data_IF_107468176632
#
_entry.id   IF_107468176632
#
_cell.length_a   1.000
_cell.length_b   1.000
_cell.length_c   1.000
_cell.angle_alpha   90.00
_cell.angle_beta   90.00
_cell.angle_gamma   90.00
#
_symmetry.space_group_name_H-M   'P 1'
#
loop_
_entity.id
_entity.type
_entity.pdbx_description
1 polymer ?
#
# COMPACT_ATOMS: atom_id res chain seq x y z
N UNK A 1 -15.10 -15.38 -16.05
CA UNK A 1 -14.00 -14.07 -17.13
C UNK A 1 -13.65 -13.70 -16.29
N UNK A 2 -12.38 -13.39 -16.08
CA UNK A 2 -11.64 -13.01 -15.32
C UNK A 2 -11.74 -11.17 -15.89
N UNK A 3 -11.86 -10.97 -14.95
CA UNK A 3 -11.47 -9.18 -15.22
C UNK A 3 -10.58 -8.36 -15.10
N UNK A 4 -10.18 -7.69 -15.85
CA UNK A 4 -8.69 -6.80 -16.32
C UNK A 4 -9.41 -6.15 -14.89
N UNK A 5 -7.64 -6.18 -14.17
CA UNK A 5 -7.64 -5.35 -13.07
C UNK A 5 -7.35 -4.12 -13.13
N UNK A 6 -7.21 -3.62 -14.49
CA UNK A 6 -7.61 -2.52 -14.74
C UNK A 6 -9.10 -1.92 -14.70
N UNK A 7 -9.89 -2.32 -14.49
CA UNK A 7 -11.20 -2.34 -15.11
C UNK A 7 -12.27 -2.53 -13.67
N UNK A 8 -11.58 -3.09 -13.07
CA UNK A 8 -12.09 -3.70 -11.05
C UNK A 8 -12.75 -2.39 -10.78
N UNK A 9 -11.76 -1.57 -10.27
CA UNK A 9 -12.28 -0.12 -9.77
C UNK A 9 -12.74 1.24 -10.83
N UNK A 10 -13.12 2.04 -9.76
CA UNK A 10 -13.25 3.60 -10.61
C UNK A 10 -11.34 4.61 -10.26
N UNK A 11 -10.84 4.12 -9.75
CA UNK A 11 -9.64 4.67 -9.85
C UNK A 11 -8.61 3.77 -10.38
N UNK A 12 -7.70 4.35 -10.86
CA UNK A 12 -6.72 4.21 -11.88
C UNK A 12 -5.47 4.14 -11.11
N UNK A 13 -4.61 2.84 -11.04
CA UNK A 13 -3.45 2.73 -10.41
C UNK A 13 -2.23 2.59 -11.12
N UNK A 14 -1.50 2.97 -10.52
CA UNK A 14 0.07 1.99 -11.48
C UNK A 14 1.14 1.76 -10.60
N UNK A 15 1.75 0.42 -11.02
CA UNK A 15 3.05 -0.11 -10.00
C UNK A 15 3.73 -0.60 -10.89
N UNK A 16 4.14 -1.65 -10.13
CA UNK A 16 5.48 -2.54 -10.83
C UNK A 16 4.91 -3.88 -10.12
N UNK A 17 4.48 -4.57 -10.95
CA UNK A 17 3.93 -5.98 -10.26
C UNK A 17 5.11 -7.23 -11.35
N UNK A 18 4.71 -8.50 -10.22
CA UNK A 18 5.46 -9.79 -10.82
C UNK A 18 4.23 -10.81 -11.19
N UNK A 19 4.12 -11.20 -12.09
CA UNK A 19 3.43 -11.89 -12.85
C UNK A 19 3.56 -13.67 -12.46
N UNK A 20 4.81 -13.71 -12.33
CA UNK A 20 5.18 -15.13 -11.93
C UNK A 20 6.50 -15.30 -10.83
N UNK A 21 6.99 -16.73 -10.77
CA UNK A 21 7.86 -16.61 -9.47
C UNK A 21 9.26 -16.29 -10.30
N UNK A 22 9.38 -16.03 -11.06
CA UNK A 22 10.74 -15.59 -11.71
C UNK A 22 11.24 -14.29 -10.90
N UNK A 23 10.80 -13.43 -10.33
CA UNK A 23 11.26 -12.49 -9.87
C UNK A 23 11.02 -11.03 -10.53
N UNK A 24 11.09 -11.39 -11.55
CA UNK A 24 11.13 -10.75 -12.61
C UNK A 24 9.53 -9.13 -12.36
N UNK A 25 10.22 -8.18 -12.28
CA UNK A 25 8.68 -6.76 -12.21
C UNK A 25 8.67 -6.38 -13.35
N UNK A 26 7.50 -6.17 -13.62
CA UNK A 26 7.30 -5.15 -14.83
C UNK A 26 6.43 -3.77 -14.73
N UNK A 27 6.09 -3.32 -15.66
CA UNK A 27 5.01 -2.21 -15.81
C UNK A 27 3.58 -2.78 -15.67
N UNK A 28 3.00 -2.47 -14.59
CA UNK A 28 1.13 -2.97 -14.56
C UNK A 28 0.22 -1.51 -13.94
N UNK A 29 -0.45 -1.91 -14.98
CA UNK A 29 -1.95 -0.73 -14.44
C UNK A 29 -2.69 -1.90 -13.71
N UNK A 30 -3.65 -0.91 -12.84
CA UNK A 30 -4.66 -1.43 -11.98
C UNK A 30 -5.53 -0.63 -11.63
N UNK A 31 -6.34 -0.84 -10.90
CA UNK A 31 -7.01 0.01 -10.01
C UNK A 31 -7.68 -0.06 -8.61
N UNK A 32 -7.90 0.77 -8.22
CA UNK A 32 -8.02 1.10 -6.64
C UNK A 32 -9.71 1.28 -6.37
N UNK A 33 -10.43 0.89 -4.85
CA UNK A 33 -11.57 1.17 -4.80
C UNK A 33 -11.50 2.74 -4.62
N UNK A 34 -12.89 3.88 -4.77
CA UNK A 34 -13.25 5.42 -4.06
C UNK A 34 -12.65 5.10 -2.68
N UNK A 35 -12.26 6.07 -1.80
CA UNK A 35 -12.53 6.64 -0.62
C UNK A 35 -13.62 5.94 0.09
N UNK A 36 -13.22 4.75 0.49
CA UNK A 36 -14.57 5.07 1.58
C UNK A 36 -14.81 5.85 2.53
N UNK A 37 -15.92 5.60 3.95
CA UNK A 37 -15.72 6.22 4.96
C UNK A 37 -15.26 6.46 6.13
N UNK A 38 -14.26 4.88 5.90
CA UNK A 38 -12.58 4.87 6.62
C UNK A 38 -11.30 4.91 6.56
N UNK A 39 -11.27 4.93 4.95
CA UNK A 39 -10.21 5.29 4.30
C UNK A 39 -9.23 5.98 4.01
N UNK A 40 -7.90 6.38 3.85
CA UNK A 40 -7.17 7.14 3.56
C UNK A 40 -6.17 7.33 2.61
N UNK A 41 -6.77 7.75 1.10
CA UNK A 41 -6.00 7.64 0.40
C UNK A 41 -4.61 8.83 0.56
N UNK A 42 -3.39 8.20 -0.35
CA UNK A 42 -2.32 9.03 -0.40
C UNK A 42 -1.65 8.79 -1.46
N UNK A 43 -1.03 9.66 -1.92
CA UNK A 43 0.17 9.44 -2.23
C UNK A 43 1.29 9.03 -2.56
N UNK A 44 1.53 8.14 -3.20
CA UNK A 44 3.09 7.04 -2.27
C UNK A 44 4.09 8.38 -2.88
N UNK A 45 5.31 8.42 -2.30
CA UNK A 45 7.09 8.98 -2.69
C UNK A 45 7.52 8.23 -2.50
N UNK A 46 8.08 7.38 -1.51
CA UNK A 46 8.70 6.20 -1.42
C UNK A 46 8.23 5.19 -1.09
N UNK A 47 9.01 4.39 -1.30
CA UNK A 47 8.48 2.54 -0.70
C UNK A 47 10.03 2.26 -0.36
N UNK A 48 10.12 1.94 0.42
CA UNK A 48 10.93 0.48 0.96
C UNK A 48 11.03 -1.17 0.36
N UNK A 49 12.04 -1.12 0.09
CA UNK A 49 12.78 -2.64 -0.50
C UNK A 49 13.22 -3.22 0.49
N UNK A 50 12.27 -4.77 0.64
CA UNK A 50 12.48 -5.40 2.23
C UNK A 50 12.89 -6.79 1.73
N UNK A 51 13.62 -7.69 2.53
CA UNK A 51 13.99 -9.19 1.97
C UNK A 51 12.77 -10.03 1.89
N UNK A 52 11.95 -9.41 2.58
CA UNK A 52 9.94 -9.91 2.32
C UNK A 52 9.45 -9.85 1.08
N UNK A 53 9.77 -8.50 0.17
CA UNK A 53 9.44 -8.44 -0.57
C UNK A 53 9.96 -9.77 -1.35
N UNK A 54 11.01 -10.03 -1.83
CA UNK A 54 11.70 -10.75 -2.35
C UNK A 54 11.21 -12.19 -2.44
N UNK A 55 10.90 -12.56 -1.03
CA UNK A 55 10.82 -13.97 -0.57
C UNK A 55 8.91 -14.25 -1.34
N UNK A 56 8.55 -12.87 -1.06
CA UNK A 56 6.83 -12.60 -1.49
C UNK A 56 6.78 -13.32 -3.08
N UNK A 57 7.45 -12.49 -3.83
CA UNK A 57 8.11 -12.07 -5.38
C UNK A 57 7.95 -13.71 -6.02
N UNK A 58 9.35 -14.03 -5.50
CA UNK A 58 9.16 -15.58 -5.44
C UNK A 58 8.50 -16.89 -5.29
N UNK A 59 7.44 -16.37 -4.49
CA UNK A 59 6.60 -17.33 -3.70
C UNK A 59 7.45 -18.88 -3.07
N UNK A 60 8.61 -18.21 -1.90
CA UNK A 60 9.40 -19.05 -1.85
C UNK A 60 8.68 -19.99 -0.57
N UNK A 61 7.56 -18.97 -0.02
CA UNK A 61 6.70 -19.81 0.99
C UNK A 61 5.61 -20.35 0.52
N UNK A 62 5.08 -20.38 -0.87
CA UNK A 62 4.10 -21.35 -1.33
C UNK A 62 2.63 -20.51 -1.41
N UNK A 63 2.23 -19.64 -0.75
CA UNK A 63 0.93 -18.48 -0.94
C UNK A 63 1.06 -17.37 -2.10
N UNK A 64 2.12 -17.06 -2.31
CA UNK A 64 2.00 -16.07 -3.30
C UNK A 64 0.84 -16.00 -4.33
N UNK A 65 0.19 -14.98 -4.64
CA UNK A 65 -1.12 -14.47 -5.68
C UNK A 65 -0.52 -13.76 -6.39
N UNK A 66 -0.42 -14.19 -7.83
CA UNK A 66 0.08 -12.82 -8.65
C UNK A 66 -1.53 -13.29 -9.57
N UNK A 67 -1.48 -11.30 -10.39
CA UNK A 67 -0.28 -10.33 -10.38
C UNK A 67 0.14 -10.18 -8.58
N UNK A 68 0.97 -9.81 -8.62
CA UNK A 68 1.47 -8.85 -7.06
C UNK A 68 2.38 -7.83 -7.29
N UNK A 69 1.82 -7.02 -7.01
CA UNK A 69 2.68 -5.72 -6.52
C UNK A 69 3.21 -5.78 -5.15
N UNK A 70 4.32 -5.78 -4.84
CA UNK A 70 4.99 -6.24 -3.70
C UNK A 70 5.74 -4.28 -2.76
N UNK A 71 5.72 -3.82 -2.01
CA UNK A 71 6.04 -3.23 -1.19
C UNK A 71 4.75 -2.61 0.12
N UNK A 72 5.57 -2.93 0.96
CA UNK A 72 5.24 -2.74 2.98
C UNK A 72 5.71 -1.98 3.36
N UNK A 73 6.48 -1.03 2.66
CA UNK A 73 7.13 0.05 3.78
C UNK A 73 6.96 1.32 3.01
N UNK A 74 5.74 1.92 3.01
CA UNK A 74 5.23 3.43 2.13
C UNK A 74 5.36 4.62 2.73
N UNK A 75 5.98 5.01 2.47
CA UNK A 75 5.60 6.87 2.65
C UNK A 75 5.16 7.46 1.92
N UNK A 76 4.18 8.53 2.02
CA UNK A 76 3.22 9.03 1.03
C UNK A 76 2.57 10.41 1.84
N UNK A 77 2.18 11.25 0.71
CA UNK A 77 1.43 12.46 1.19
C UNK A 77 -0.48 12.09 1.26
N UNK A 78 -0.91 12.59 2.16
CA UNK A 78 -2.41 12.35 2.32
C UNK A 78 -3.09 13.35 1.16
N UNK A 79 -3.63 12.51 0.46
CA UNK A 79 -4.42 13.22 -0.49
C UNK A 79 -5.80 13.56 -0.44
N UNK A 80 -6.46 12.38 0.25
CA UNK A 80 -8.17 12.48 0.73
C UNK A 80 -8.33 11.49 2.13
N UNK A 81 -9.02 12.11 2.76
CA UNK A 81 -9.46 11.53 4.36
C UNK A 81 -11.09 11.53 4.48
N UNK A 82 -11.80 10.07 4.74
CA UNK A 82 -12.62 9.89 4.97
C UNK A 82 -13.14 11.28 6.13
N UNK A 83 -14.80 11.64 6.16
CA UNK A 83 -14.83 12.28 6.62
C UNK A 83 -15.39 12.30 7.93
N UNK A 84 -15.48 11.09 8.28
CA UNK A 84 -16.38 10.76 9.66
C UNK A 84 -15.14 9.89 11.01
N UNK A 85 -15.71 10.79 11.68
CA UNK A 85 -15.16 10.55 13.28
C UNK A 85 -14.33 9.65 13.70
N UNK A 86 -13.25 11.07 14.51
CA UNK A 86 -12.37 11.07 15.67
C UNK A 86 -11.38 12.09 15.61
N UNK A 87 -11.13 13.03 16.27
CA UNK A 87 -10.02 14.41 16.11
C UNK A 87 -8.50 13.71 16.31
N UNK A 88 -8.19 12.48 15.89
CA UNK A 88 -6.47 12.38 15.96
C UNK A 88 -6.71 11.92 14.43
N UNK A 89 -6.77 13.18 13.55
CA UNK A 89 -6.27 12.76 12.19
C UNK A 89 -5.63 13.79 11.25
N UNK A 90 -4.23 13.79 12.08
CA UNK A 90 -3.12 13.89 10.64
C UNK A 90 -1.95 13.26 11.42
N UNK A 91 -1.86 13.22 12.31
CA UNK A 91 -0.33 12.70 13.16
C UNK A 91 -0.30 11.52 12.78
N UNK A 92 -1.50 10.49 12.99
CA UNK A 92 -1.82 8.90 12.58
C UNK A 92 -1.00 8.04 11.46
N UNK A 93 -1.73 9.29 10.19
CA UNK A 93 -1.46 8.99 9.07
C UNK A 93 -0.01 8.32 9.10
N UNK A 94 0.66 9.74 8.99
CA UNK A 94 1.94 10.07 9.33
C UNK A 94 2.90 8.93 10.01
N UNK A 95 2.31 8.73 11.04
CA UNK A 95 3.32 7.47 11.88
C UNK A 95 2.80 5.95 11.31
N UNK A 96 1.96 5.81 10.47
CA UNK A 96 1.74 4.41 9.67
C UNK A 96 3.45 4.39 8.49
N UNK A 97 3.51 5.33 7.85
CA UNK A 97 5.14 6.04 7.29
C UNK A 97 6.06 5.75 7.70
N UNK A 98 6.17 5.56 9.14
CA UNK A 98 7.16 5.94 9.94
C UNK A 98 7.97 4.51 10.78
N UNK A 99 7.15 3.62 10.53
CA UNK A 99 7.34 2.07 11.32
C UNK A 99 8.51 1.42 10.95
N UNK A 100 10.13 2.57 10.70
CA UNK A 100 11.20 2.07 10.35
C UNK A 100 11.97 2.34 11.97
N UNK A 101 11.15 1.44 13.24
CA UNK A 101 12.24 2.07 14.28
C UNK A 101 12.80 3.50 14.98
N UNK A 102 12.47 4.20 15.84
CA UNK A 102 13.57 4.77 16.64
C UNK A 102 12.27 5.45 17.77
N UNK A 103 12.37 5.06 18.73
CA UNK A 103 11.77 5.99 19.86
C UNK A 103 11.42 7.44 19.63
N UNK A 104 10.44 8.02 20.45
CA UNK A 104 9.97 8.77 21.60
C UNK A 104 8.75 9.22 21.92
N UNK A 105 7.96 9.51 23.19
CA UNK A 105 6.90 10.23 23.07
C UNK A 105 5.68 10.12 23.09
N UNK A 106 4.77 8.94 23.89
CA UNK A 106 3.52 9.22 23.40
C UNK A 106 2.88 9.95 24.74
N UNK A 107 2.34 11.28 24.33
CA UNK A 107 1.56 12.08 25.41
C UNK A 107 0.05 11.36 25.18
N UNK A 108 -0.34 10.65 26.02
CA UNK A 108 -1.66 9.87 26.20
C UNK A 108 -2.75 11.59 26.17
N UNK A 109 -3.51 11.39 25.18
CA UNK A 109 -4.42 12.33 25.23
C UNK A 109 -5.79 11.51 25.50
N UNK A 110 -6.72 11.65 26.85
CA UNK A 110 -8.01 11.12 26.94
C UNK A 110 -9.04 12.21 25.92
#
# INVERSE_FOLDING_TARGET
MTKSPEGEHPVKAFGWAATDTSGHLSPFNFSRRETGDEDVRFKVLYCGICHSDLHSIKNEWGFSTYPMVPGHEIVGEVTEVAVIRTKCRLLWAQWMALSTRSLLFIPFCH
#
